data_IF_306511483771
#
_entry.id   IF_306511483771
#
_cell.length_a   1.000
_cell.length_b   1.000
_cell.length_c   1.000
_cell.angle_alpha   90.00
_cell.angle_beta   90.00
_cell.angle_gamma   90.00
#
_symmetry.space_group_name_H-M   'P 1'
#
loop_
_entity.id
_entity.type
_entity.pdbx_description
1 polymer ?
#
# COMPACT_ATOMS: atom_id res chain seq x y z
N UNK A 1 -10.54 -0.19 -22.68
CA UNK A 1 -10.88 -0.50 -24.45
C UNK A 1 -9.76 -0.94 -25.06
N UNK A 2 -8.85 -0.17 -25.26
CA UNK A 2 -7.46 -0.35 -26.03
C UNK A 2 -6.58 -1.39 -25.09
N UNK A 3 -6.57 -1.47 -23.92
CA UNK A 3 -5.99 -2.61 -23.25
C UNK A 3 -6.49 -4.21 -23.84
N UNK A 4 -7.71 -4.39 -23.67
CA UNK A 4 -8.79 -5.52 -24.50
C UNK A 4 -8.43 -5.43 -26.12
N UNK A 5 -8.11 -4.28 -26.93
CA UNK A 5 -7.62 -4.12 -28.54
C UNK A 5 -6.51 -4.83 -28.42
N UNK A 6 -5.25 -4.41 -27.72
CA UNK A 6 -4.03 -5.00 -28.11
C UNK A 6 -3.67 -6.15 -27.63
N UNK A 7 -4.75 -6.93 -26.79
CA UNK A 7 -4.89 -8.19 -26.69
C UNK A 7 -5.60 -8.54 -27.97
N UNK A 8 -6.59 -8.29 -28.33
CA UNK A 8 -7.51 -8.76 -29.26
C UNK A 8 -6.64 -8.77 -30.40
N UNK A 9 -5.47 -8.21 -31.01
CA UNK A 9 -4.85 -8.06 -31.91
C UNK A 9 -3.68 -9.28 -32.05
N UNK A 10 -3.28 -9.19 -30.56
CA UNK A 10 -1.88 -9.89 -30.38
C UNK A 10 -2.81 -11.35 -30.28
N UNK A 11 -4.08 -11.56 -30.28
CA UNK A 11 -4.36 -13.14 -29.84
C UNK A 11 -5.03 -13.35 -31.14
N UNK A 12 -4.86 -12.87 -32.37
CA UNK A 12 -5.22 -13.14 -33.88
C UNK A 12 -4.11 -12.86 -34.64
N UNK A 13 -2.90 -12.85 -34.26
CA UNK A 13 -1.51 -12.76 -35.12
C UNK A 13 -1.29 -11.43 -35.56
N UNK A 14 -2.04 -10.26 -34.94
CA UNK A 14 -1.76 -9.29 -36.10
C UNK A 14 -0.08 -9.08 -35.43
N UNK A 15 0.25 -7.73 -36.07
CA UNK A 15 1.59 -7.10 -36.21
C UNK A 15 1.90 -6.44 -34.76
N UNK A 16 2.85 -6.35 -34.25
CA UNK A 16 3.71 -6.08 -32.82
C UNK A 16 3.50 -4.61 -33.04
N UNK A 17 2.94 -3.54 -34.01
CA UNK A 17 3.43 -2.41 -34.16
C UNK A 17 2.01 -1.81 -34.06
N UNK A 18 0.59 -2.66 -34.30
CA UNK A 18 -0.50 -2.29 -34.04
C UNK A 18 -1.27 -2.82 -32.56
N UNK A 19 -0.37 -3.88 -31.53
CA UNK A 19 -0.60 -3.88 -30.14
C UNK A 19 0.17 -2.96 -29.20
N UNK A 20 1.35 -2.49 -29.92
CA UNK A 20 2.07 -1.27 -29.25
C UNK A 20 1.25 0.34 -29.69
N UNK A 21 0.65 0.30 -30.90
CA UNK A 21 -0.39 1.25 -30.75
C UNK A 21 -1.44 1.44 -30.19
N UNK A 22 -2.20 -0.22 -30.11
CA UNK A 22 -3.25 0.23 -29.36
C UNK A 22 -3.17 0.29 -27.83
N UNK A 23 -1.67 -0.14 -27.20
CA UNK A 23 -1.19 0.09 -25.74
C UNK A 23 -1.18 1.57 -25.89
N UNK A 24 -0.58 2.34 -26.66
CA UNK A 24 0.16 3.65 -26.65
C UNK A 24 -1.61 4.56 -26.21
N UNK A 25 -2.51 4.27 -26.95
CA UNK A 25 -4.06 4.93 -27.16
C UNK A 25 -4.48 4.95 -25.75
N UNK A 26 -4.49 3.21 -24.76
CA UNK A 26 -4.72 3.24 -23.85
C UNK A 26 -4.22 3.93 -22.51
N UNK A 27 -2.57 4.39 -23.09
CA UNK A 27 -1.83 5.24 -21.56
C UNK A 27 -2.85 6.95 -21.98
N UNK A 28 -2.86 7.18 -23.30
CA UNK A 28 -3.47 8.38 -23.52
C UNK A 28 -4.33 8.89 -22.70
N UNK A 29 -5.32 7.49 -23.13
CA UNK A 29 -6.38 7.28 -22.10
C UNK A 29 -6.53 7.59 -20.82
N UNK A 30 -5.64 6.62 -20.63
CA UNK A 30 -5.20 6.91 -19.00
C UNK A 30 -4.87 8.41 -18.11
N UNK A 31 -3.92 8.62 -18.97
CA UNK A 31 -3.56 9.93 -18.78
C UNK A 31 -4.84 11.17 -18.92
N UNK A 32 -5.32 11.18 -19.59
CA UNK A 32 -6.67 11.83 -19.48
C UNK A 32 -7.90 11.27 -18.59
N UNK A 33 -8.22 10.64 -17.79
CA UNK A 33 -8.45 10.28 -16.87
C UNK A 33 -8.46 10.66 -15.80
N UNK A 34 -6.26 10.88 -15.46
CA UNK A 34 -5.86 11.02 -14.28
C UNK A 34 -6.45 9.62 -13.04
N UNK A 35 -6.81 8.60 -13.50
CA UNK A 35 -7.45 7.90 -12.55
C UNK A 35 -5.82 6.84 -12.37
N UNK A 36 -5.82 6.40 -11.22
CA UNK A 36 -4.97 5.64 -10.63
C UNK A 36 -4.72 4.06 -11.10
N UNK A 37 -5.65 4.05 -11.08
CA UNK A 37 -6.01 2.19 -11.80
C UNK A 37 -5.82 2.03 -13.41
N UNK A 38 -6.53 3.07 -13.97
CA UNK A 38 -6.22 3.16 -15.60
C UNK A 38 -4.55 3.18 -15.74
N UNK A 39 -4.26 4.31 -14.75
CA UNK A 39 -2.69 4.87 -15.04
C UNK A 39 -1.51 3.28 -14.58
N UNK A 40 -1.87 2.67 -13.76
CA UNK A 40 -1.24 1.37 -13.25
C UNK A 40 -1.62 0.36 -14.03
N UNK A 41 -2.83 0.05 -14.73
CA UNK A 41 -3.15 -0.93 -16.00
C UNK A 41 -2.25 -0.94 -17.53
N UNK A 42 -2.49 0.45 -17.58
CA UNK A 42 -1.81 0.59 -18.99
C UNK A 42 -0.46 0.86 -18.56
N UNK A 43 0.06 0.91 -17.86
CA UNK A 43 1.47 0.97 -17.20
C UNK A 43 1.91 -0.85 -17.44
N UNK A 44 1.46 -1.28 -16.92
CA UNK A 44 1.66 -2.73 -16.49
C UNK A 44 1.61 -3.60 -17.91
N UNK A 45 -0.03 -3.33 -18.51
CA UNK A 45 0.34 -3.71 -20.22
C UNK A 45 1.69 -3.21 -21.10
N UNK A 46 1.83 -1.83 -20.57
CA UNK A 46 3.31 -1.86 -21.62
C UNK A 46 4.80 -2.35 -21.29
N UNK A 47 4.30 -2.43 -19.89
CA UNK A 47 5.80 -3.32 -19.49
C UNK A 47 5.95 -4.76 -19.67
N UNK A 48 5.19 -5.11 -19.85
CA UNK A 48 5.04 -6.62 -20.18
C UNK A 48 5.05 -7.03 -21.53
N UNK A 49 4.96 -5.92 -22.35
CA UNK A 49 5.36 -5.82 -23.52
C UNK A 49 6.72 -5.32 -24.43
N UNK A 50 7.30 -5.27 -23.04
CA UNK A 50 8.97 -4.96 -23.16
C UNK A 50 8.72 -3.12 -23.58
N UNK A 51 7.64 -2.54 -23.77
CA UNK A 51 6.97 -0.78 -24.01
C UNK A 51 7.69 -0.03 -23.04
N UNK A 52 8.75 0.73 -22.81
CA UNK A 52 9.38 1.62 -21.94
C UNK A 52 9.06 3.03 -21.86
N UNK A 53 8.78 3.47 -23.02
CA UNK A 53 9.05 4.63 -23.23
C UNK A 53 7.67 5.92 -22.20
N UNK A 54 7.00 5.23 -22.40
CA UNK A 54 5.43 5.66 -21.56
C UNK A 54 4.88 5.50 -20.26
N UNK A 55 5.66 4.16 -19.89
CA UNK A 55 5.88 3.67 -18.54
C UNK A 55 5.85 4.58 -16.93
N UNK A 56 7.11 5.15 -16.74
CA UNK A 56 7.68 6.03 -16.10
C UNK A 56 6.67 6.78 -15.53
N UNK A 57 6.29 8.14 -16.84
CA UNK A 57 5.37 9.27 -16.65
C UNK A 57 4.11 8.83 -15.85
N UNK A 58 3.79 7.51 -16.62
CA UNK A 58 2.06 6.66 -15.99
C UNK A 58 2.45 6.13 -14.31
N UNK A 59 3.11 5.67 -13.93
CA UNK A 59 3.99 5.24 -12.98
C UNK A 59 4.56 6.76 -11.75
N UNK A 60 4.79 7.70 -12.42
CA UNK A 60 5.11 8.60 -11.42
C UNK A 60 4.10 10.14 -11.04
N UNK A 61 3.31 9.66 -12.17
CA UNK A 61 1.82 9.89 -11.49
C UNK A 61 0.91 9.12 -10.38
N UNK A 62 0.68 7.69 -10.85
CA UNK A 62 -0.20 6.74 -10.10
C UNK A 62 0.45 7.38 -8.39
N UNK A 63 1.81 6.85 -8.46
CA UNK A 63 2.43 6.21 -7.13
C UNK A 63 1.73 7.14 -5.98
N UNK A 64 1.65 8.62 -6.12
CA UNK A 64 1.65 9.83 -5.29
C UNK A 64 0.26 9.76 -5.18
N UNK A 65 -0.61 9.29 -5.78
CA UNK A 65 -2.22 8.68 -5.67
C UNK A 65 -2.81 7.60 -4.97
N UNK A 66 -1.86 6.54 -4.93
CA UNK A 66 -2.38 5.53 -4.35
C UNK A 66 -0.88 5.10 -3.21
N UNK A 67 -0.59 5.83 -2.82
CA UNK A 67 0.75 5.39 -2.14
C UNK A 67 0.82 4.22 -1.11
N UNK A 68 -0.31 3.24 -0.79
CA UNK A 68 -0.97 2.13 -0.18
C UNK A 68 -0.65 1.17 -0.78
N UNK A 69 -0.18 1.41 -2.21
CA UNK A 69 -0.20 0.27 -3.14
C UNK A 69 1.51 -0.21 -3.43
N UNK A 70 2.09 -1.06 -3.25
CA UNK A 70 3.33 -1.24 -3.44
C UNK A 70 3.36 -1.65 -5.37
N UNK A 71 2.60 -2.51 -5.66
CA UNK A 71 2.43 -2.56 -7.28
C UNK A 71 3.05 -1.37 -8.29
N UNK A 72 2.59 -0.33 -7.68
CA UNK A 72 3.15 0.67 -8.87
C UNK A 72 4.74 1.23 -8.72
N UNK A 73 4.61 1.08 -7.19
CA UNK A 73 6.43 1.84 -7.19
C UNK A 73 7.26 0.27 -7.31
N UNK A 74 6.70 -1.24 -7.27
CA UNK A 74 8.11 -2.14 -7.88
C UNK A 74 7.83 -2.24 -8.83
N UNK A 75 6.68 -1.57 -10.07
CA UNK A 75 6.53 -1.80 -11.28
C UNK A 75 7.85 -0.63 -12.10
N UNK A 76 7.68 0.32 -10.72
CA UNK A 76 8.74 1.40 -11.45
C UNK A 76 10.05 1.06 -11.15
N UNK A 77 10.51 0.10 -9.82
CA UNK A 77 11.66 -0.27 -9.38
C UNK A 77 12.13 -1.64 -10.69
N UNK A 78 11.18 -2.21 -11.44
CA UNK A 78 11.23 -3.18 -12.56
C UNK A 78 11.46 -1.80 -14.14
N UNK A 79 11.16 -1.05 -14.02
CA UNK A 79 11.33 -0.40 -15.34
C UNK A 79 12.98 0.03 -15.07
N UNK A 80 13.25 0.74 -13.31
CA UNK A 80 14.43 0.93 -13.26
C UNK A 80 15.33 0.37 -13.74
N UNK A 81 15.15 -0.93 -13.47
CA UNK A 81 16.65 -2.16 -14.31
C UNK A 81 16.14 -1.97 -15.35
N UNK A 82 15.16 -2.13 -16.13
CA UNK A 82 15.01 -3.04 -17.74
C UNK A 82 15.79 -1.62 -18.21
N UNK A 83 15.38 -0.02 -18.07
CA UNK A 83 16.56 0.88 -18.68
C UNK A 83 17.37 1.38 -17.76
N UNK A 84 18.43 0.30 -16.92
CA UNK A 84 19.27 1.42 -16.28
C UNK A 84 18.97 2.48 -15.63
N UNK A 85 18.31 3.06 -14.84
CA UNK A 85 17.97 4.19 -14.76
C UNK A 85 18.08 4.04 -13.02
N UNK A 86 19.33 4.39 -12.40
CA UNK A 86 19.83 4.43 -10.75
C UNK A 86 18.68 5.65 -10.21
N UNK A 87 18.25 6.72 -11.31
CA UNK A 87 17.74 7.57 -10.38
C UNK A 87 16.26 6.93 -10.30
N UNK A 88 15.43 6.90 -10.98
CA UNK A 88 14.38 6.15 -10.58
C UNK A 88 14.33 4.69 -9.94
N UNK A 89 15.34 3.76 -9.78
CA UNK A 89 15.31 3.46 -8.76
C UNK A 89 15.74 3.43 -7.29
N UNK A 90 16.77 4.40 -6.82
CA UNK A 90 17.08 5.08 -5.77
C UNK A 90 14.93 5.90 -5.26
N UNK A 91 14.74 6.38 -6.02
CA UNK A 91 13.49 7.26 -5.97
C UNK A 91 12.06 6.00 -5.71
N UNK A 92 12.41 5.20 -6.49
CA UNK A 92 11.46 3.97 -6.07
C UNK A 92 11.90 3.00 -4.70
N UNK A 93 12.72 3.22 -4.65
CA UNK A 93 13.23 2.48 -3.09
C UNK A 93 13.04 3.76 -1.74
N UNK A 94 13.14 4.81 -2.21
CA UNK A 94 12.75 5.73 -0.99
C UNK A 94 11.46 5.78 -0.64
N UNK A 95 10.38 5.65 -2.11
CA UNK A 95 8.80 5.38 -1.73
C UNK A 95 8.36 4.07 -1.35
N UNK A 96 9.17 3.25 -1.68
CA UNK A 96 8.47 2.06 -0.93
C UNK A 96 8.78 2.19 0.56
N UNK A 97 9.78 2.24 1.08
CA UNK A 97 10.35 2.07 2.07
C UNK A 97 10.23 3.23 3.30
N UNK A 98 9.60 4.83 2.80
CA UNK A 98 9.14 5.59 3.44
C UNK A 98 7.37 5.19 4.15
N UNK A 99 7.06 3.79 3.59
CA UNK A 99 5.77 3.31 4.95
C UNK A 99 6.00 2.13 5.21
N UNK A 100 5.55 1.46 6.34
CA UNK A 100 5.79 0.10 6.56
C UNK A 100 4.39 -0.63 5.91
N UNK A 101 4.58 -1.52 5.79
CA UNK A 101 3.92 -3.02 5.26
C UNK A 101 3.01 -4.10 5.96
N UNK A 102 2.13 -3.97 6.23
CA UNK A 102 1.71 -4.73 7.73
C UNK A 102 2.10 -6.33 7.06
N UNK A 103 2.72 -7.57 7.54
CA UNK A 103 3.05 -8.66 7.11
C UNK A 103 4.16 -8.75 5.86
N UNK A 104 4.77 -8.07 5.26
CA UNK A 104 5.29 -7.99 3.94
C UNK A 104 6.47 -7.45 4.21
N UNK A 105 6.95 -6.29 5.18
CA UNK A 105 8.01 -5.10 5.35
C UNK A 105 8.65 -5.50 5.38
N UNK A 106 9.66 -6.85 6.27
CA UNK A 106 10.84 -7.48 5.75
C UNK A 106 11.33 -7.80 4.43
N UNK A 107 10.32 -8.59 4.15
CA UNK A 107 10.51 -8.68 2.08
C UNK A 107 10.57 -7.98 1.61
N UNK A 108 9.58 -6.48 1.61
CA UNK A 108 10.02 -5.48 0.69
C UNK A 108 11.18 -4.89 1.14
N UNK A 109 12.09 -4.60 2.35
CA UNK A 109 12.89 -4.29 2.56
C UNK A 109 14.14 -4.89 2.07
N UNK A 110 14.19 -6.07 1.97
CA UNK A 110 15.07 -7.27 1.61
C UNK A 110 14.92 -7.24 -0.38
N UNK A 111 13.51 -7.07 -0.59
CA UNK A 111 13.81 -7.11 -2.13
C UNK A 111 13.92 -5.67 -2.42
N UNK A 112 13.64 -4.61 -2.19
CA UNK A 112 14.67 -3.23 -2.34
C UNK A 112 15.87 -3.39 -2.31
N UNK A 113 17.25 -3.77 -1.16
CA UNK A 113 18.31 -3.30 -1.21
C UNK A 113 18.85 -4.29 -2.45
N UNK A 114 18.21 -5.71 -2.64
CA UNK A 114 18.56 -6.86 -3.59
C UNK A 114 18.43 -6.23 -4.81
N UNK A 115 16.88 -5.33 -5.29
CA UNK A 115 17.31 -4.70 -6.57
C UNK A 115 18.17 -3.72 -6.90
N UNK A 116 18.30 -2.62 -5.69
CA UNK A 116 19.64 -1.81 -6.00
C UNK A 116 20.59 -2.20 -6.44
N UNK A 117 21.12 -3.07 -5.56
CA UNK A 117 22.36 -3.60 -5.37
C UNK A 117 22.49 -4.76 -6.83
N UNK A 118 21.56 -4.85 -7.66
CA UNK A 118 21.34 -5.59 -9.04
C UNK A 118 21.52 -4.58 -10.01
N UNK A 119 21.26 -3.76 -9.94
CA UNK A 119 21.44 -2.53 -10.61
C UNK A 119 22.90 -1.72 -10.57
N UNK A 120 22.64 -1.32 -9.29
CA UNK A 120 24.54 -1.04 -8.85
C UNK A 120 25.60 -2.22 -9.53
N UNK A 121 25.53 -3.50 -9.42
CA UNK A 121 26.56 -4.42 -10.28
C UNK A 121 26.54 -4.38 -11.65
N UNK A 122 25.23 -4.44 -12.15
CA UNK A 122 25.56 -4.11 -13.68
C UNK A 122 25.59 -2.60 -14.39
N UNK A 123 25.38 -1.55 -13.54
CA UNK A 123 25.81 0.08 -13.55
C UNK A 123 27.44 -0.22 -13.65
N UNK A 124 28.18 -1.05 -12.43
CA UNK A 124 29.40 -1.11 -12.82
C UNK A 124 30.28 -1.90 -13.92
N UNK A 125 29.66 -2.80 -14.51
CA UNK A 125 29.96 -3.55 -14.92
C UNK A 125 30.06 -2.87 -16.75
N UNK A 126 29.21 -1.31 -16.92
CA UNK A 126 28.79 -0.68 -17.74
C UNK A 126 29.41 0.02 -17.84
N UNK A 127 30.41 0.12 -16.51
CA UNK A 127 31.80 1.51 -16.65
C UNK A 127 30.98 3.06 -15.75
N UNK A 128 29.70 2.91 -15.29
CA UNK A 128 28.78 3.35 -14.71
C UNK A 128 29.01 3.77 -13.35
N UNK A 129 29.98 3.35 -12.64
CA UNK A 129 30.80 3.89 -11.38
C UNK A 129 30.11 4.67 -10.87
N UNK A 130 30.21 5.98 -11.09
CA UNK A 130 29.91 6.95 -9.95
C UNK A 130 28.50 7.06 -9.95
N UNK A 131 27.46 6.29 -10.64
CA UNK A 131 26.20 6.32 -10.51
C UNK A 131 25.90 5.39 -9.70
N UNK A 132 26.64 4.03 -9.89
CA UNK A 132 26.14 3.07 -9.40
C UNK A 132 26.38 3.27 -7.87
N UNK A 133 28.24 4.33 -7.50
CA UNK A 133 28.10 4.55 -5.41
C UNK A 133 26.91 5.61 -5.55
N UNK A 134 26.31 6.32 -6.36
CA UNK A 134 25.29 7.30 -6.08
C UNK A 134 24.00 6.13 -5.58
N UNK A 135 23.73 5.81 -5.92
CA UNK A 135 22.67 4.33 -6.16
C UNK A 135 23.13 4.22 -4.57
N UNK A 136 23.97 3.52 -4.25
CA UNK A 136 24.26 2.75 -3.14
C UNK A 136 24.25 3.83 -1.79
N UNK A 137 24.87 4.97 -2.00
CA UNK A 137 25.17 5.98 -1.19
C UNK A 137 23.16 6.32 -0.79
N UNK A 138 22.35 5.68 -1.36
CA UNK A 138 20.96 6.40 -1.48
C UNK A 138 20.29 5.51 -0.63
N UNK A 139 20.75 4.37 -0.41
CA UNK A 139 20.06 3.46 0.57
C UNK A 139 19.93 3.31 2.09
N UNK A 140 21.07 4.03 2.61
CA UNK A 140 21.25 3.81 4.25
C UNK A 140 19.66 5.16 4.78
N UNK A 141 19.33 6.04 3.56
CA UNK A 141 18.49 7.35 4.18
C UNK A 141 17.41 6.68 3.76
N UNK A 142 16.71 5.80 2.77
CA UNK A 142 15.81 5.22 2.67
C UNK A 142 15.06 4.21 3.23
N UNK A 143 15.84 3.11 4.14
CA UNK A 143 16.25 2.24 4.91
C UNK A 143 15.45 2.95 6.48
N UNK A 144 16.37 3.97 6.72
CA UNK A 144 16.03 4.36 7.73
C UNK A 144 14.51 4.71 8.32
N UNK A 145 14.16 4.69 9.37
CA UNK A 145 13.09 4.96 10.45
C UNK A 145 12.93 6.15 11.11
N UNK A 146 11.59 7.22 11.16
CA UNK A 146 11.89 8.13 12.44
C UNK A 146 11.08 7.32 13.29
N UNK A 147 10.38 6.42 13.94
CA UNK A 147 10.47 5.58 15.07
C UNK A 147 9.50 4.24 14.75
N UNK A 148 10.29 3.34 15.47
CA UNK A 148 10.24 2.02 15.34
C UNK A 148 9.72 1.17 17.01
N UNK A 149 8.77 0.65 17.11
CA UNK A 149 8.71 0.20 18.47
C UNK A 149 7.97 -1.33 18.24
N UNK A 150 9.26 -2.22 19.39
CA UNK A 150 8.91 -3.61 19.73
C UNK A 150 8.37 -3.84 20.79
N UNK A 151 7.53 -4.51 21.11
CA UNK A 151 6.93 -4.77 21.70
C UNK A 151 7.12 -6.46 22.02
N UNK A 152 7.81 -6.89 23.28
CA UNK A 152 8.31 -8.43 23.16
C UNK A 152 7.42 -8.99 24.94
N UNK A 153 7.23 -10.07 24.82
CA UNK A 153 6.52 -10.82 26.24
C UNK A 153 7.51 -11.97 26.68
N UNK A 154 6.87 -12.56 27.62
CA UNK A 154 7.32 -14.29 28.15
C UNK A 154 6.27 -14.60 27.86
N UNK A 155 5.92 -15.87 28.47
CA UNK A 155 5.25 -16.68 28.54
C UNK A 155 4.19 -17.05 27.19
N UNK A 156 3.10 -17.12 27.18
CA UNK A 156 1.83 -18.27 25.92
C UNK A 156 0.62 -17.04 25.86
N UNK A 157 0.84 -15.63 25.61
CA UNK A 157 0.05 -14.80 25.89
C UNK A 157 0.28 -13.70 24.71
N UNK A 158 -1.00 -13.16 24.34
CA UNK A 158 -1.83 -12.08 22.92
C UNK A 158 -1.24 -10.77 23.63
N UNK A 159 -0.61 -10.18 23.33
CA UNK A 159 -0.64 -8.49 23.80
C UNK A 159 -1.23 -7.55 22.34
N UNK A 160 -1.95 -6.85 22.45
CA UNK A 160 -2.11 -5.86 21.26
C UNK A 160 -1.64 -4.42 21.45
N UNK A 161 -0.58 -4.14 20.54
CA UNK A 161 0.33 -2.54 20.43
C UNK A 161 -0.60 -1.85 19.93
N UNK A 162 -0.98 -0.76 20.53
CA UNK A 162 -1.80 0.19 20.03
C UNK A 162 -1.03 1.55 19.54
N UNK A 163 -0.80 2.08 18.86
CA UNK A 163 -0.51 3.64 19.08
C UNK A 163 -0.93 4.39 18.20
N UNK A 164 -1.10 5.47 19.23
CA UNK A 164 -1.91 6.96 18.65
C UNK A 164 -0.73 7.67 18.32
N UNK A 165 -0.97 7.94 17.38
CA UNK A 165 0.16 9.30 16.42
C UNK A 165 -0.52 10.73 16.79
N UNK A 166 0.99 11.47 16.23
CA UNK A 166 0.46 12.88 15.94
C UNK A 166 -0.76 13.65 15.36
N UNK A 167 -1.41 13.91 15.62
CA UNK A 167 -2.43 14.58 15.27
C UNK A 167 -3.98 13.71 15.24
N UNK A 168 -3.75 12.37 16.08
CA UNK A 168 -4.85 11.92 16.52
C UNK A 168 -5.14 10.81 14.99
N UNK A 169 -4.64 10.22 14.29
CA UNK A 169 -5.03 8.98 14.05
C UNK A 169 -4.36 7.56 15.17
N UNK A 170 -4.76 6.56 15.03
CA UNK A 170 -4.55 5.35 15.85
C UNK A 170 -4.24 3.96 14.75
N UNK A 171 -3.02 3.60 15.22
CA UNK A 171 -2.60 2.42 14.35
C UNK A 171 -2.71 1.21 15.89
N UNK A 172 -3.35 0.17 15.20
CA UNK A 172 -4.01 -1.26 15.98
C UNK A 172 -3.96 -2.40 15.07
N UNK A 173 -4.41 -3.25 15.54
CA UNK A 173 -4.56 -4.18 14.67
C UNK A 173 -5.54 -4.48 14.10
N UNK A 174 -6.77 -3.95 14.24
CA UNK A 174 -7.86 -3.77 13.32
C UNK A 174 -7.71 -2.39 12.19
N UNK A 175 -6.45 -1.14 12.56
CA UNK A 175 -6.38 -0.56 11.89
C UNK A 175 -4.89 -0.32 11.81
N UNK A 176 -4.40 -1.59 11.05
CA UNK A 176 -2.57 -1.82 11.47
C UNK A 176 -2.19 -0.86 10.54
N UNK A 177 -2.57 0.31 9.62
CA UNK A 177 -2.06 1.48 9.11
C UNK A 177 -2.59 2.93 8.94
N UNK A 178 -2.16 3.65 9.40
CA UNK A 178 -2.62 5.16 9.42
C UNK A 178 -2.54 6.10 7.80
N UNK A 179 -3.39 6.90 7.73
CA UNK A 179 -2.53 7.89 7.06
C UNK A 179 -1.73 9.02 7.23
N UNK A 180 -1.32 9.26 8.27
CA UNK A 180 0.39 9.50 8.61
C UNK A 180 1.32 8.40 8.73
N UNK A 181 1.19 7.22 8.31
CA UNK A 181 2.57 6.63 7.70
C UNK A 181 2.88 5.62 8.65
N UNK A 182 2.82 5.90 9.71
CA UNK A 182 2.59 4.35 10.99
C UNK A 182 1.75 3.21 10.35
N UNK A 183 2.72 1.83 10.80
CA UNK A 183 1.81 0.70 10.50
C UNK A 183 2.22 -0.44 11.42
N UNK A 184 1.69 -1.59 11.80
CA UNK A 184 1.66 -2.47 12.70
C UNK A 184 2.07 -3.81 11.70
N UNK A 185 3.59 -3.85 11.82
CA UNK A 185 4.24 -4.68 10.50
C UNK A 185 4.34 -6.26 11.03
N UNK A 186 4.15 -6.28 12.38
CA UNK A 186 3.94 -7.78 12.88
C UNK A 186 2.88 -7.93 14.25
N UNK A 187 2.20 -8.89 14.18
CA UNK A 187 1.16 -9.42 14.66
C UNK A 187 1.45 -10.55 15.24
N UNK A 188 1.97 -10.89 16.40
CA UNK A 188 2.67 -12.30 17.21
C UNK A 188 2.12 -12.58 18.05
N UNK A 189 1.37 -14.11 18.18
CA UNK A 189 0.97 -15.10 18.85
C UNK A 189 1.37 -16.27 19.57
N UNK A 190 0.91 -16.38 21.03
CA UNK A 190 1.76 -17.40 21.55
C UNK A 190 3.04 -17.43 21.54
N UNK A 191 3.84 -18.41 20.88
CA UNK A 191 5.25 -19.35 20.78
C UNK A 191 5.76 -18.11 20.35
N UNK A 192 5.45 -16.76 19.06
CA UNK A 192 6.54 -15.46 18.84
C UNK A 192 5.94 -14.13 19.44
N UNK A 193 6.66 -14.15 20.88
CA UNK A 193 5.97 -13.18 21.33
C UNK A 193 6.51 -11.39 21.07
N UNK A 194 6.00 -11.31 20.01
CA UNK A 194 6.38 -9.80 19.41
C UNK A 194 5.25 -9.16 18.91
N UNK A 195 5.64 -8.24 19.14
CA UNK A 195 4.38 -7.16 17.87
C UNK A 195 5.68 -5.93 17.61
N UNK A 196 5.36 -5.36 16.77
CA UNK A 196 6.28 -4.63 15.93
C UNK A 196 5.34 -3.39 14.75
N UNK A 197 5.28 -2.23 15.57
CA UNK A 197 5.03 -1.20 14.97
C UNK A 197 6.33 -0.10 14.24
N UNK A 198 6.18 0.17 12.92
CA UNK A 198 6.99 1.58 12.62
C UNK A 198 6.32 2.52 11.69
N UNK A 199 7.45 3.64 12.11
CA UNK A 199 6.41 4.90 11.36
C UNK A 199 8.07 5.60 10.65
N UNK A 200 7.97 5.08 9.21
CA UNK A 200 9.40 5.28 8.58
C UNK A 200 9.38 6.89 8.09
N UNK A 201 8.43 7.40 8.01
CA UNK A 201 8.33 9.08 8.20
C UNK A 201 7.39 9.46 8.98
N UNK A 202 7.87 9.85 10.35
CA UNK A 202 6.78 10.18 11.01
C UNK A 202 6.85 11.83 10.83
N UNK A 203 5.21 12.34 11.87
CA UNK A 203 5.63 13.68 11.78
C UNK A 203 6.08 14.03 13.60
N UNK A 204 6.21 15.20 13.47
CA UNK A 204 6.98 15.83 14.85
C UNK A 204 5.68 15.62 15.92
N UNK A 205 5.95 15.28 17.04
CA UNK A 205 4.63 15.62 18.29
C UNK A 205 4.97 14.45 19.02
N UNK A 206 3.83 14.37 19.57
CA UNK A 206 4.23 13.01 20.75
C UNK A 206 3.04 11.65 20.00
N UNK A 207 3.92 10.65 20.39
CA UNK A 207 3.46 9.02 20.18
C UNK A 207 3.14 8.54 20.96
N UNK A 208 1.22 8.52 21.80
CA UNK A 208 1.04 7.50 22.87
C UNK A 208 0.57 6.07 22.46
N UNK A 209 1.94 4.91 23.25
CA UNK A 209 1.20 3.74 22.89
C UNK A 209 1.07 3.25 24.23
N UNK A 210 -0.04 2.14 23.81
CA UNK A 210 -0.55 1.58 24.43
C UNK A 210 -1.03 0.36 24.59
N UNK A 211 -0.50 -0.85 25.36
CA UNK A 211 -0.15 -2.18 25.33
C UNK A 211 -1.65 -2.93 25.77
N UNK A 212 -2.33 -3.84 25.21
CA UNK A 212 -3.90 -4.05 25.56
C UNK A 212 -3.30 -5.98 25.66
N UNK A 213 -3.56 -6.48 26.91
CA UNK A 213 -4.12 -7.64 26.77
C UNK A 213 -5.03 -8.12 26.27
N UNK A 214 -4.77 -9.18 25.23
CA UNK A 214 -5.78 -9.94 24.61
C UNK A 214 -6.15 -11.79 25.22
N UNK A 215 -5.44 -12.10 25.22
CA UNK A 215 -4.86 -13.39 26.24
C UNK A 215 -4.25 -14.06 26.64
N UNK A 216 -3.95 -14.68 27.68
CA UNK A 216 -2.66 -15.30 28.68
C UNK A 216 -3.39 -16.57 29.38
N UNK A 217 -2.25 -17.33 28.52
CA UNK A 217 -2.72 -18.61 29.03
C UNK A 217 -1.90 -19.10 31.00
N UNK A 218 -2.99 -19.52 31.81
CA UNK A 218 -2.74 -19.38 33.29
C UNK A 218 -1.44 -20.43 33.04
N UNK A 219 -1.43 -21.43 32.31
CA UNK A 219 -0.48 -22.56 32.88
C UNK A 219 0.94 -22.25 32.65
N UNK A 220 1.10 -20.90 31.67
CA UNK A 220 2.54 -20.31 31.00
C UNK A 220 2.24 -18.59 31.08
N UNK A 221 1.89 -17.94 31.98
CA UNK A 221 1.34 -16.67 32.20
C UNK A 221 2.77 -15.93 31.98
N UNK A 222 2.04 -14.66 31.37
CA UNK A 222 3.21 -13.45 31.14
C UNK A 222 3.94 -13.18 32.34
N UNK A 223 4.80 -12.68 32.70
CA UNK A 223 5.72 -12.53 34.21
C UNK A 223 6.24 -11.08 33.39
N UNK A 224 6.52 -10.59 32.38
CA UNK A 224 7.45 -9.45 31.75
C UNK A 224 6.94 -9.17 30.54
N UNK A 225 6.98 -7.47 29.94
CA UNK A 225 6.40 -7.21 28.66
C UNK A 225 7.80 -6.34 28.67
N UNK A 226 8.60 -6.41 27.45
CA UNK A 226 9.51 -5.32 27.19
C UNK A 226 9.24 -4.35 26.02
N UNK A 227 9.07 -3.47 26.22
CA UNK A 227 8.72 -2.29 25.19
C UNK A 227 10.24 -1.67 24.30
N UNK A 228 10.62 -1.80 23.25
CA UNK A 228 11.60 -1.15 22.64
C UNK A 228 11.24 0.16 21.90
N UNK A 229 11.82 0.85 21.68
CA UNK A 229 11.34 2.26 21.19
C UNK A 229 12.78 2.95 20.70
N UNK A 230 12.49 3.01 19.29
CA UNK A 230 14.09 3.45 18.64
C UNK A 230 13.57 5.12 17.60
N UNK A 231 14.18 5.99 17.97
CA UNK A 231 13.70 7.17 17.17
C UNK A 231 15.04 7.45 16.16
N UNK A 232 14.74 8.31 15.27
CA UNK A 232 15.84 7.89 14.02
C UNK A 232 16.52 6.83 13.70
N UNK A 233 16.13 5.57 13.69
CA UNK A 233 16.72 4.03 13.50
C UNK A 233 17.34 4.28 12.24
N UNK A 234 18.65 3.61 12.35
CA UNK A 234 19.48 3.68 11.11
C UNK A 234 20.04 5.28 10.78
N UNK A 235 19.85 6.30 11.30
CA UNK A 235 20.87 7.28 11.18
C UNK A 235 21.90 8.07 12.37
N UNK A 236 22.08 8.95 11.95
CA UNK A 236 23.34 9.12 13.28
C UNK A 236 22.67 9.72 14.52
N UNK A 237 21.06 9.74 14.26
CA UNK A 237 20.66 10.66 15.38
C UNK A 237 19.90 9.64 16.43
N UNK A 238 19.70 8.41 16.03
CA UNK A 238 19.30 7.31 16.51
C UNK A 238 19.22 7.25 18.36
N UNK A 239 18.16 7.14 18.82
CA UNK A 239 18.30 7.17 20.22
C UNK A 239 17.17 6.12 20.71
N UNK A 240 17.87 5.24 21.45
CA UNK A 240 16.81 3.77 22.14
C UNK A 240 16.84 3.96 23.24
N UNK A 241 15.41 3.43 23.54
CA UNK A 241 14.65 3.34 25.14
C UNK A 241 14.07 2.08 25.09
N UNK A 242 14.15 1.35 26.25
CA UNK A 242 13.88 0.49 26.89
C UNK A 242 12.74 0.28 28.22
N UNK A 243 11.44 -0.11 28.36
CA UNK A 243 10.42 -0.35 29.39
C UNK A 243 10.66 -1.28 29.37
N UNK A 244 10.19 -2.01 31.10
CA UNK A 244 10.13 -3.39 31.22
C UNK A 244 8.60 -2.85 32.09
N UNK A 245 7.82 -3.18 31.64
CA UNK A 245 6.16 -3.48 32.07
C UNK A 245 5.71 -4.77 32.81
N UNK A 246 4.80 -4.30 33.17
CA UNK A 246 4.12 -5.22 34.24
C UNK A 246 2.73 -6.22 33.17
N UNK A 247 2.98 -7.17 32.95
CA UNK A 247 1.59 -7.72 32.18
C UNK A 247 0.02 -7.32 33.09
N UNK A 248 -0.79 -7.12 32.48
CA UNK A 248 -2.42 -6.77 32.94
C UNK A 248 -2.39 -5.62 33.93
N UNK A 249 -1.07 -4.76 34.17
CA UNK A 249 -1.70 -3.80 34.94
C UNK A 249 -2.58 -3.12 34.94
N UNK A 250 -3.66 -3.12 35.38
CA UNK A 250 -4.71 -2.24 35.97
C UNK A 250 -4.36 -0.73 35.72
N UNK A 251 -3.54 -0.30 35.97
CA UNK A 251 -2.88 1.43 36.20
C UNK A 251 -2.16 2.00 35.28
N UNK A 252 -1.46 0.97 34.24
CA UNK A 252 -0.54 1.19 33.35
C UNK A 252 -0.98 2.30 32.77
N UNK A 253 -0.13 3.26 32.74
CA UNK A 253 -0.13 4.70 31.96
C UNK A 253 0.68 4.17 30.58
N UNK A 254 0.10 5.01 29.44
CA UNK A 254 0.47 4.64 28.28
C UNK A 254 1.95 5.36 28.34
N UNK A 255 2.65 4.26 27.56
CA UNK A 255 4.23 5.31 27.08
C UNK A 255 3.97 6.11 26.25
N UNK A 256 4.35 7.05 26.16
CA UNK A 256 4.55 8.76 25.22
C UNK A 256 6.26 8.86 24.97
N UNK A 257 6.25 9.20 23.79
CA UNK A 257 7.33 9.33 23.23
C UNK A 257 7.19 10.56 22.32
N UNK A 258 7.70 11.08 22.33
CA UNK A 258 8.12 12.93 21.24
C UNK A 258 9.21 12.63 20.59
N UNK A 259 8.66 12.72 19.32
CA UNK A 259 9.14 12.64 18.32
C UNK A 259 9.68 13.81 17.68
N UNK A 260 11.05 14.68 17.54
CA UNK A 260 11.52 15.51 16.78
C UNK A 260 11.92 15.44 15.53
N UNK A 261 12.32 16.24 14.71
CA UNK A 261 12.51 16.15 13.43
C UNK A 261 12.49 14.84 12.10
N UNK A 262 10.84 14.26 12.79
CA UNK A 262 10.32 13.56 11.90
C UNK A 262 10.20 14.42 10.33
N UNK A 263 10.18 13.28 9.19
CA UNK A 263 10.02 13.64 7.78
C UNK A 263 8.75 13.78 7.24
N UNK A 264 7.79 13.24 7.59
CA UNK A 264 6.46 13.80 7.35
C UNK A 264 6.33 14.89 7.59
N UNK A 265 5.44 15.79 6.11
CA UNK A 265 4.73 17.24 6.80
C UNK A 265 3.66 16.58 5.85
N UNK A 266 2.88 15.91 5.13
CA UNK A 266 1.25 16.20 5.11
C UNK A 266 0.88 13.98 5.11
N UNK A 267 -0.29 14.24 5.14
CA UNK A 267 -0.86 13.42 5.61
C UNK A 267 -0.35 12.61 3.64
N UNK A 268 -1.13 10.84 3.81
CA UNK A 268 -0.88 10.03 2.88
C UNK A 268 -2.66 9.95 2.05
N UNK A 269 -2.55 10.50 1.27
CA UNK A 269 -4.01 9.98 0.38
C UNK A 269 -4.40 8.65 0.63
N UNK A 270 -5.33 8.48 1.56
CA UNK A 270 -6.26 6.92 1.77
C UNK A 270 -7.24 6.77 1.16
N UNK A 271 -7.17 5.66 0.73
CA UNK A 271 -8.49 4.90 0.16
C UNK A 271 -8.58 3.81 1.33
N UNK A 272 -9.39 4.07 2.18
CA UNK A 272 -9.91 3.54 3.38
C UNK A 272 -10.95 2.18 2.60
N UNK A 273 -10.62 1.17 3.02
CA UNK A 273 -11.47 -0.28 2.32
C UNK A 273 -12.81 0.23 2.97
N UNK A 274 -13.05 0.57 4.26
CA UNK A 274 -14.17 0.90 4.68
C UNK A 274 -15.18 2.25 4.05
N UNK A 275 -14.21 3.39 3.14
CA UNK A 275 -14.96 4.22 2.44
C UNK A 275 -15.15 3.67 1.10
N UNK A 276 -14.43 2.62 0.43
CA UNK A 276 -14.30 2.41 -0.62
C UNK A 276 -15.86 1.39 -0.57
N UNK A 277 -15.90 0.74 0.70
CA UNK A 277 -17.04 -0.68 0.65
C UNK A 277 -18.31 0.82 1.02
N UNK A 278 -18.39 1.90 2.06
CA UNK A 278 -19.08 2.69 1.75
C UNK A 278 -19.68 3.55 0.91
N UNK A 279 -19.07 4.25 -0.17
CA UNK A 279 -18.92 4.67 -1.28
C UNK A 279 -19.36 3.38 -2.53
N UNK A 280 -19.07 1.94 -2.19
CA UNK A 280 -19.70 1.05 -3.34
C UNK A 280 -21.38 1.05 -2.90
N UNK A 281 -21.73 1.00 -1.37
CA UNK A 281 -22.54 0.95 -0.92
C UNK A 281 -23.92 1.72 -1.22
N UNK A 282 -23.33 3.15 -1.10
CA UNK A 282 -24.07 4.00 -1.16
C UNK A 282 -24.75 3.89 -3.01
N UNK A 283 -23.30 4.00 -3.94
CA UNK A 283 -23.46 3.70 -5.33
C UNK A 283 -24.61 2.63 -5.45
N UNK A 284 -24.45 1.34 -5.08
CA UNK A 284 -25.48 0.62 -5.25
C UNK A 284 -27.25 0.93 -4.79
N UNK A 285 -27.03 1.74 -3.65
CA UNK A 285 -28.16 2.49 -2.94
C UNK A 285 -29.02 3.11 -3.92
N UNK A 286 -28.34 4.07 -4.50
CA UNK A 286 -28.52 4.67 -5.53
C UNK A 286 -29.00 4.40 -6.82
N UNK A 287 -28.46 2.89 -7.18
CA UNK A 287 -29.02 2.95 -8.25
C UNK A 287 -30.39 1.86 -7.84
N UNK A 288 -30.18 1.21 -6.51
CA UNK A 288 -31.36 0.55 -6.10
C UNK A 288 -32.53 1.49 -6.33
N UNK A 289 -32.49 2.56 -6.05
CA UNK A 289 -33.30 3.75 -5.62
C UNK A 289 -34.13 4.38 -7.21
N UNK A 290 -33.20 4.54 -7.99
CA UNK A 290 -33.37 4.39 -9.43
C UNK A 290 -33.68 3.43 -10.55
N UNK A 291 -33.93 2.38 -9.96
CA UNK A 291 -34.57 1.30 -10.17
C UNK A 291 -36.26 0.92 -9.77
N UNK A 292 -36.36 1.48 -8.80
CA UNK A 292 -37.19 1.22 -7.87
C UNK A 292 -38.33 2.49 -8.90
N UNK A 293 -37.61 3.84 -8.98
CA UNK A 293 -38.33 4.64 -9.30
C UNK A 293 -38.61 4.43 -10.79
N UNK A 294 -37.95 4.02 -11.54
CA UNK A 294 -38.39 3.77 -13.20
C UNK A 294 -39.49 2.41 -13.12
N UNK A 295 -39.90 1.68 -12.06
CA UNK A 295 -40.97 0.98 -11.52
C UNK A 295 -42.48 1.55 -11.22
N UNK A 296 -42.08 2.67 -10.49
CA UNK A 296 -43.48 3.44 -10.33
C UNK A 296 -43.53 4.63 -11.28
N UNK A 297 -43.06 4.34 -12.61
CA UNK A 297 -43.45 5.51 -13.49
C UNK A 297 -43.97 4.65 -14.77
N UNK A 298 -45.34 4.00 -14.95
CA UNK A 298 -45.51 3.14 -15.60
C UNK A 298 -45.84 2.73 -16.84
N UNK A 299 -45.06 1.23 -17.26
CA UNK A 299 -45.87 1.19 -18.72
C UNK A 299 -47.28 1.41 -18.97
N UNK A 300 -47.79 2.37 -20.46
CA UNK A 300 -49.02 2.55 -20.69
C UNK A 300 -49.22 0.82 -21.17
N UNK A 301 -50.95 1.05 -20.46
CA UNK A 301 -51.42 -0.30 -20.69
C UNK A 301 -51.26 -1.03 -21.95
N UNK A 302 -50.88 -1.80 -22.30
CA UNK A 302 -51.69 -3.35 -23.14
C UNK A 302 -52.89 -3.22 -23.44
N UNK A 303 -53.25 -3.37 -25.28
CA UNK A 303 -54.45 -2.78 -25.13
C UNK A 303 -55.37 -4.45 -24.99
N UNK A 304 -56.09 -4.73 -24.13
CA UNK A 304 -57.14 -6.19 -24.39
C UNK A 304 -57.16 -6.93 -25.80
N UNK A 305 -56.80 -8.33 -26.15
CA UNK A 305 -57.36 -8.62 -27.00
C UNK A 305 -58.57 -9.18 -27.13
N UNK A 306 -59.70 -8.49 -28.48
CA UNK A 306 -60.71 -8.98 -28.65
C UNK A 306 -60.85 -10.72 -29.08
N UNK A 307 -62.00 -11.14 -28.64
CA UNK A 307 -62.00 -12.71 -28.63
C UNK A 307 -62.20 -12.80 -30.06
N UNK A 308 -61.27 -13.34 -31.01
CA UNK A 308 -61.76 -14.28 -32.34
C UNK A 308 -62.79 -14.94 -32.40
N UNK A 309 -64.02 -14.38 -33.34
CA UNK A 309 -64.99 -15.57 -33.98
C UNK A 309 -64.43 -17.08 -34.53
N UNK A 310 -64.95 -17.60 -34.11
CA UNK A 310 -64.84 -19.21 -34.99
C UNK A 310 -64.84 -19.24 -36.56
N UNK A 311 -64.49 -19.59 -37.76
CA UNK A 311 -64.80 -19.33 -38.62
C UNK A 311 -65.14 -21.10 -39.08
N UNK A 312 -65.85 -21.83 -39.19
CA UNK A 312 -65.98 -22.93 -39.44
C UNK A 312 -65.28 -23.74 -40.90
N UNK A 313 -64.64 -24.64 -40.68
CA UNK A 313 -63.51 -25.96 -41.44
C UNK A 313 -64.81 -26.70 -41.84
N UNK A 314 -64.86 -27.27 -43.03
CA UNK A 314 -65.80 -28.24 -43.15
C UNK A 314 -65.18 -29.69 -43.36
#
# INVERSE_FOLDING_TARGET
MYEALGLAIEMNGGKPEDVHKALDNAADMALRTHNPNHLVSAADKLLLKGHTDRVGPLLDEAMPKVPHRAEPILMSMMLAQKVRDPKRMADSVERLLALGWPGQDDYFRAEARKQADALGKALREEGRTDEAETLAAALPASESRDLFIRLTWDGNADYDLIVEEPLGATVSRDMPRSVFGGALLKDGKGSRPEEVYACPRGFDGDYTIRIMPVVDDPAKPSTRLSLEVVAHDGTAQEQKKSYSLVPNDPKAKPVVVTLKGGRRARALPFVSSTAVRDAVQEVLEERAEKARSKKSVGEPGKPEAAPRSAVPIR
#
